data_IF_159793236299
#
_entry.id   IF_159793236299
#
_cell.length_a   1.000
_cell.length_b   1.000
_cell.length_c   1.000
_cell.angle_alpha   90.00
_cell.angle_beta   90.00
_cell.angle_gamma   90.00
#
_symmetry.space_group_name_H-M   'P 1'
#
loop_
_entity.id
_entity.type
_entity.pdbx_description
1 polymer ?
#
# COMPACT_ATOMS: atom_id res chain seq x y z
N UNK A 1 23.15 -9.62 -7.97
CA UNK A 1 22.60 -9.85 -8.99
C UNK A 1 21.16 -8.97 -9.48
N UNK A 2 21.20 -8.98 -10.28
CA UNK A 2 19.56 -7.60 -10.46
C UNK A 2 18.63 -8.44 -10.93
N UNK A 3 17.15 -8.16 -10.12
CA UNK A 3 15.68 -8.37 -10.84
C UNK A 3 15.28 -7.02 -12.18
N UNK A 4 15.27 -8.07 -12.96
CA UNK A 4 14.75 -7.30 -14.56
C UNK A 4 13.13 -7.72 -15.02
N UNK A 5 12.73 -6.89 -15.28
CA UNK A 5 11.28 -7.28 -15.85
C UNK A 5 11.19 -6.69 -16.91
N UNK A 6 10.71 -7.57 -17.83
CA UNK A 6 10.47 -7.72 -19.43
C UNK A 6 8.90 -6.91 -19.43
N UNK A 7 8.81 -5.77 -20.38
CA UNK A 7 6.96 -5.69 -20.19
C UNK A 7 6.85 -5.71 -21.90
N UNK A 8 5.84 -7.02 -22.51
CA UNK A 8 5.54 -7.63 -23.28
C UNK A 8 5.09 -6.35 -24.63
N UNK A 9 4.13 -5.78 -23.54
CA UNK A 9 3.19 -4.91 -24.25
C UNK A 9 4.02 -3.75 -25.18
N UNK A 10 4.97 -3.18 -24.20
CA UNK A 10 6.05 -2.24 -24.21
C UNK A 10 7.78 -2.32 -25.01
N UNK A 11 7.62 -3.72 -24.94
CA UNK A 11 8.89 -4.41 -25.46
C UNK A 11 9.87 -3.31 -24.77
N UNK A 12 9.98 -3.07 -23.53
CA UNK A 12 11.26 -2.53 -22.63
C UNK A 12 11.07 -3.21 -21.58
N UNK A 13 12.61 -3.19 -21.10
CA UNK A 13 13.07 -3.77 -19.83
C UNK A 13 13.40 -3.19 -19.04
N UNK A 14 12.72 -3.33 -17.90
CA UNK A 14 13.36 -1.86 -16.65
C UNK A 14 14.22 -2.83 -15.60
N UNK A 15 15.24 -2.57 -15.19
CA UNK A 15 16.01 -3.27 -13.82
C UNK A 15 15.29 -2.25 -12.65
N UNK A 16 14.40 -3.54 -11.83
CA UNK A 16 13.89 -3.18 -10.96
C UNK A 16 14.57 -2.88 -9.72
N UNK A 17 15.97 -3.02 -9.57
CA UNK A 17 16.73 -3.64 -8.24
C UNK A 17 18.07 -3.18 -8.39
N UNK A 18 18.65 -2.48 -9.34
CA UNK A 18 19.79 -1.66 -9.70
C UNK A 18 20.68 -1.08 -8.77
N UNK A 19 21.20 -1.91 -8.32
CA UNK A 19 22.28 -1.74 -6.75
C UNK A 19 23.37 -2.54 -6.75
N UNK A 20 24.33 -2.77 -5.85
CA UNK A 20 25.50 -3.60 -5.22
C UNK A 20 25.15 -4.86 -4.57
N UNK A 21 23.71 -4.75 -4.20
CA UNK A 21 23.61 -6.29 -3.15
C UNK A 21 23.04 -7.77 -4.21
N UNK A 22 22.65 -8.31 -3.47
CA UNK A 22 22.44 -9.53 -4.08
C UNK A 22 20.65 -9.66 -3.80
N UNK A 23 19.85 -9.01 -4.81
CA UNK A 23 18.61 -9.44 -4.85
C UNK A 23 18.40 -11.23 -5.40
N UNK A 24 17.56 -11.56 -4.81
CA UNK A 24 17.45 -13.11 -5.45
C UNK A 24 16.07 -13.78 -5.01
N UNK A 25 15.43 -14.58 -5.62
CA UNK A 25 14.42 -15.33 -5.62
C UNK A 25 13.05 -14.12 -5.67
N UNK A 26 12.93 -13.65 -6.99
CA UNK A 26 11.88 -13.34 -7.44
C UNK A 26 11.02 -14.04 -7.61
N UNK A 27 9.66 -14.04 -7.23
CA UNK A 27 8.51 -14.42 -6.79
C UNK A 27 7.26 -13.29 -7.36
N UNK A 28 6.74 -14.03 -8.37
CA UNK A 28 5.53 -12.86 -8.96
C UNK A 28 4.25 -13.82 -8.59
N UNK A 29 3.44 -12.84 -8.30
CA UNK A 29 2.42 -13.43 -7.21
C UNK A 29 0.90 -12.40 -7.58
N UNK A 30 -0.17 -12.46 -8.54
CA UNK A 30 -0.95 -11.65 -8.99
C UNK A 30 -0.23 -11.01 -9.72
N UNK A 31 -0.66 -9.42 -9.63
CA UNK A 31 0.15 -7.90 -10.30
C UNK A 31 1.45 -7.95 -9.34
N UNK A 32 2.16 -8.43 -8.27
CA UNK A 32 3.19 -8.20 -7.43
C UNK A 32 3.92 -9.02 -7.38
N UNK A 33 5.24 -8.22 -7.50
CA UNK A 33 6.67 -9.00 -7.52
C UNK A 33 7.27 -9.15 -5.63
N UNK A 34 7.60 -10.12 -5.40
CA UNK A 34 8.01 -10.16 -4.37
C UNK A 34 9.82 -10.50 -4.86
N UNK A 35 10.54 -10.21 -3.81
CA UNK A 35 12.08 -10.31 -3.95
C UNK A 35 12.90 -10.35 -2.72
N UNK A 36 13.77 -11.16 -2.60
CA UNK A 36 14.22 -11.01 -1.42
C UNK A 36 16.02 -9.86 -1.41
N UNK A 37 16.36 -9.24 -0.63
CA UNK A 37 17.32 -8.57 -0.99
C UNK A 37 18.18 -8.11 0.84
N UNK A 38 19.49 -7.84 0.37
CA UNK A 38 20.29 -7.70 2.01
C UNK A 38 20.04 -6.03 2.22
N UNK A 39 19.62 -5.48 1.69
CA UNK A 39 19.10 -3.74 1.81
C UNK A 39 18.19 -3.91 3.31
N UNK A 40 19.11 -3.34 4.21
CA UNK A 40 18.57 -2.77 5.05
C UNK A 40 18.94 -1.20 5.69
N UNK A 41 19.01 -0.62 4.75
CA UNK A 41 19.36 1.07 5.36
C UNK A 41 17.91 1.96 5.02
N UNK A 42 17.67 3.12 5.59
CA UNK A 42 17.16 3.94 5.27
C UNK A 42 16.72 4.13 3.70
N UNK A 43 17.51 4.31 3.25
CA UNK A 43 17.34 4.90 1.31
C UNK A 43 17.18 3.70 1.01
N UNK A 44 17.51 2.85 0.69
CA UNK A 44 17.28 1.26 0.10
C UNK A 44 16.20 1.04 0.58
N UNK A 45 15.20 1.37 1.62
CA UNK A 45 13.62 1.01 1.90
C UNK A 45 12.59 1.97 1.06
N UNK A 46 13.27 3.28 1.04
CA UNK A 46 12.59 4.59 0.52
C UNK A 46 12.80 4.34 -1.08
N UNK A 47 13.61 3.42 -1.22
CA UNK A 47 13.55 3.70 -3.31
C UNK A 47 12.69 2.35 -3.32
N UNK A 48 12.74 0.87 -2.49
CA UNK A 48 11.82 -0.09 -2.85
C UNK A 48 10.05 0.47 -2.60
N UNK A 49 9.88 1.44 -2.09
CA UNK A 49 8.57 1.86 -2.03
C UNK A 49 8.20 2.99 -3.53
N UNK A 50 9.30 3.57 -3.63
CA UNK A 50 9.44 4.48 -4.57
C UNK A 50 9.53 3.55 -6.13
N UNK A 51 9.38 2.16 -6.22
CA UNK A 51 9.29 1.22 -6.83
C UNK A 51 8.38 0.50 -7.36
N UNK A 52 7.01 0.74 -6.18
CA UNK A 52 5.60 0.88 -5.89
C UNK A 52 6.05 -0.64 -5.30
N UNK A 53 6.87 -0.90 -4.59
CA UNK A 53 6.89 -1.87 -3.13
C UNK A 53 6.04 -1.69 -2.07
N UNK A 54 4.61 -2.64 -1.79
CA UNK A 54 3.75 -2.26 -1.16
C UNK A 54 4.12 -2.55 0.59
N UNK A 55 4.85 -3.41 1.17
CA UNK A 55 5.75 -3.74 1.93
C UNK A 55 7.01 -4.10 2.11
N UNK A 56 8.08 -3.91 3.16
CA UNK A 56 8.93 -4.45 3.00
C UNK A 56 9.28 -5.33 5.02
N UNK A 57 10.27 -6.20 4.30
CA UNK A 57 10.52 -7.07 5.34
C UNK A 57 11.57 -7.11 5.38
N UNK A 58 12.67 -6.67 6.54
CA UNK A 58 14.01 -6.30 7.02
C UNK A 58 14.45 -7.99 7.29
N UNK A 59 15.99 -7.94 6.95
CA UNK A 59 16.36 -9.61 7.38
C UNK A 59 17.70 -8.96 8.51
N UNK A 60 17.59 -9.75 9.37
CA UNK A 60 17.01 -10.75 9.26
C UNK A 60 15.98 -10.98 9.81
N UNK A 61 14.87 -11.74 9.07
CA UNK A 61 13.33 -11.88 9.81
C UNK A 61 13.11 -13.35 9.62
N UNK A 62 11.73 -13.59 10.29
CA UNK A 62 11.62 -15.43 10.72
C UNK A 62 10.68 -15.73 9.53
N UNK A 63 10.68 -16.95 9.19
CA UNK A 63 9.93 -17.28 7.96
C UNK A 63 8.56 -17.29 8.23
N UNK A 64 7.93 -17.31 9.23
CA UNK A 64 6.21 -17.04 9.94
C UNK A 64 6.22 -15.79 10.10
N UNK A 65 7.41 -15.02 9.43
CA UNK A 65 6.79 -12.85 9.28
C UNK A 65 6.29 -12.70 8.16
N UNK A 66 7.53 -13.60 7.43
CA UNK A 66 7.06 -13.55 5.90
C UNK A 66 5.61 -14.60 5.80
N UNK A 67 5.40 -15.95 5.79
CA UNK A 67 4.36 -16.02 5.36
C UNK A 67 3.33 -15.62 5.97
N UNK A 68 3.16 -14.67 7.10
CA UNK A 68 2.33 -13.96 7.67
C UNK A 68 1.79 -12.75 7.01
N UNK A 69 3.05 -12.23 6.43
CA UNK A 69 2.76 -11.02 5.47
C UNK A 69 2.09 -11.69 4.23
N UNK A 70 2.99 -12.80 3.35
CA UNK A 70 2.34 -13.49 2.30
C UNK A 70 0.40 -13.48 2.54
N UNK A 71 0.31 -14.33 3.62
CA UNK A 71 -1.07 -14.31 4.16
C UNK A 71 -2.21 -13.58 3.73
N UNK A 72 -1.41 -12.13 4.71
CA UNK A 72 -2.44 -10.82 4.69
C UNK A 72 -3.13 -10.31 3.53
N UNK A 73 -1.66 -10.56 2.42
CA UNK A 73 -1.62 -10.13 1.05
C UNK A 73 -2.69 -11.13 0.02
N UNK A 74 -2.71 -12.39 1.03
CA UNK A 74 -3.73 -12.96 -0.24
C UNK A 74 -4.61 -13.39 0.54
N UNK A 75 -5.28 -13.34 1.89
CA UNK A 75 -6.13 -13.62 2.56
C UNK A 75 -7.84 -12.45 2.23
N UNK A 76 -7.27 -12.08 1.31
CA UNK A 76 -8.28 -11.03 0.21
C UNK A 76 -8.88 -12.24 -0.82
N UNK A 77 -9.53 -12.56 -0.55
CA UNK A 77 -10.61 -13.49 -1.59
C UNK A 77 -10.90 -14.65 -1.11
N UNK A 78 -11.20 -15.07 0.53
CA UNK A 78 -12.31 -15.87 1.17
C UNK A 78 -13.09 -14.77 2.19
N UNK A 79 -14.56 -14.42 1.61
CA UNK A 79 -15.48 -13.69 2.05
C UNK A 79 -16.62 -14.67 1.82
N UNK A 80 -16.75 -15.88 1.99
CA UNK A 80 -18.27 -15.92 1.89
C UNK A 80 -19.28 -15.41 2.53
N UNK A 81 -20.04 -14.19 2.13
CA UNK A 81 -21.32 -13.57 2.37
C UNK A 81 -20.60 -11.88 2.84
N UNK A 82 -20.12 -11.10 2.35
CA UNK A 82 -19.49 -9.59 2.68
C UNK A 82 -20.48 -9.15 1.98
N UNK A 83 -21.54 -8.50 2.33
CA UNK A 83 -22.23 -7.11 2.06
C UNK A 83 -21.09 -6.47 1.62
N UNK A 84 -21.33 -5.73 0.57
CA UNK A 84 -20.48 -4.68 -0.37
C UNK A 84 -19.74 -3.44 0.70
N UNK A 85 -18.79 -3.08 1.30
CA UNK A 85 -18.71 -2.70 2.14
C UNK A 85 -18.03 -0.79 0.89
N UNK A 86 -19.14 -0.20 1.02
CA UNK A 86 -18.50 1.32 0.38
C UNK A 86 -18.95 2.13 1.08
N UNK A 87 -17.83 3.51 0.70
CA UNK A 87 -17.89 4.72 1.65
C UNK A 87 -18.29 5.76 0.10
N UNK A 88 -19.02 6.46 0.77
CA UNK A 88 -19.24 8.03 0.53
C UNK A 88 -18.54 9.02 0.96
N UNK A 89 -17.64 9.59 0.01
CA UNK A 89 -17.25 11.32 0.47
C UNK A 89 -16.73 12.11 -0.52
N UNK A 90 -17.43 13.62 -0.54
CA UNK A 90 -17.18 13.95 -1.73
C UNK A 90 -17.96 13.38 -2.74
N UNK A 91 -17.46 13.22 -4.15
CA UNK A 91 -17.91 12.83 -5.52
C UNK A 91 -17.72 11.68 -5.49
N UNK A 92 -16.69 11.09 -4.46
CA UNK A 92 -16.33 9.78 -4.67
C UNK A 92 -17.08 8.54 -3.56
N UNK A 93 -16.77 7.88 -4.21
CA UNK A 93 -17.35 6.04 -4.02
C UNK A 93 -16.04 5.11 -4.05
N UNK A 94 -15.77 4.70 -2.81
CA UNK A 94 -14.83 3.93 -2.36
C UNK A 94 -15.20 2.39 -1.64
N UNK A 95 -14.92 1.53 -2.68
CA UNK A 95 -15.35 -0.31 -2.85
C UNK A 95 -14.72 -0.74 -2.02
N UNK A 96 -14.68 -1.27 -0.99
CA UNK A 96 -13.27 -1.80 0.22
C UNK A 96 -13.34 -3.26 -0.33
N UNK A 97 -14.20 -4.06 -1.26
CA UNK A 97 -14.70 -5.23 -1.36
C UNK A 97 -13.73 -5.41 -2.57
N UNK A 98 -13.39 -4.68 -3.53
CA UNK A 98 -13.53 -4.53 -4.79
C UNK A 98 -11.80 -4.03 -5.16
N UNK A 99 -11.88 -3.07 -3.63
CA UNK A 99 -10.26 -1.79 -3.61
C UNK A 99 -10.42 -0.89 -4.93
N UNK A 100 -11.90 -0.76 -5.01
CA UNK A 100 -11.72 -0.04 -5.93
C UNK A 100 -12.44 1.88 -5.49
N UNK A 101 -11.68 2.42 -6.22
CA UNK A 101 -12.01 4.17 -6.21
C UNK A 101 -12.89 4.48 -7.09
N UNK A 102 -13.93 5.12 -7.62
CA UNK A 102 -14.53 5.72 -8.56
C UNK A 102 -15.14 7.33 -8.17
N UNK A 103 -14.57 8.25 -9.16
CA UNK A 103 -14.92 9.20 -9.19
C UNK A 103 -15.56 10.01 -10.49
N UNK A 104 -17.28 10.04 -10.34
CA UNK A 104 -17.73 10.24 -11.78
C UNK A 104 -17.53 8.82 -12.97
N UNK A 105 -16.87 9.53 -13.98
CA UNK A 105 -16.28 8.32 -14.94
C UNK A 105 -14.84 7.35 -14.82
N UNK A 106 -14.20 8.27 -13.75
CA UNK A 106 -12.96 7.89 -13.67
C UNK A 106 -13.03 6.61 -12.52
N UNK A 107 -12.36 5.55 -13.17
CA UNK A 107 -12.04 4.35 -11.69
C UNK A 107 -10.41 3.86 -11.62
N UNK A 108 -10.29 4.08 -10.51
CA UNK A 108 -8.87 3.70 -9.92
C UNK A 108 -8.70 2.57 -9.21
N UNK A 109 -8.11 1.07 -9.33
CA UNK A 109 -8.06 0.18 -8.43
C UNK A 109 -6.59 0.45 -7.63
N UNK A 110 -7.03 0.12 -6.15
CA UNK A 110 -5.62 0.38 -5.05
C UNK A 110 -5.17 -0.89 -4.48
N UNK A 111 -4.38 -0.58 -4.03
CA UNK A 111 -3.41 -1.97 -3.11
C UNK A 111 -4.64 -2.08 -2.15
N UNK A 112 -4.63 -3.86 -1.45
CA UNK A 112 -5.87 -4.00 -0.15
C UNK A 112 -4.78 -2.86 0.77
N UNK A 113 -3.47 -2.76 0.89
CA UNK A 113 -3.18 -2.09 1.91
C UNK A 113 -3.15 -0.40 1.90
N UNK A 114 -3.81 0.04 0.83
CA UNK A 114 -4.08 0.96 0.91
C UNK A 114 -5.54 1.28 0.93
N UNK A 115 -6.27 -0.24 0.84
CA UNK A 115 -7.53 -0.03 0.90
C UNK A 115 -7.69 -0.03 2.62
N UNK A 116 -7.51 -1.04 3.51
CA UNK A 116 -7.05 -1.01 4.31
C UNK A 116 -7.13 0.62 5.17
N UNK A 117 -5.68 1.36 4.71
CA UNK A 117 -5.61 2.51 5.01
C UNK A 117 -6.89 3.48 5.07
N UNK A 118 -7.75 3.59 3.97
CA UNK A 118 -8.25 4.47 3.10
C UNK A 118 -9.46 4.16 3.88
N UNK A 119 -10.26 2.58 4.71
CA UNK A 119 -11.11 2.39 4.71
C UNK A 119 -11.26 3.17 6.07
N UNK A 120 -10.26 2.86 7.25
CA UNK A 120 -9.90 3.54 8.78
C UNK A 120 -10.35 4.94 8.69
N UNK A 121 -9.81 5.57 7.58
CA UNK A 121 -9.97 7.07 7.19
C UNK A 121 -11.24 7.74 6.95
N UNK A 122 -11.75 6.74 6.54
CA UNK A 122 -13.60 7.15 5.32
C UNK A 122 -14.32 6.49 7.14
N UNK A 123 -13.98 5.23 7.54
CA UNK A 123 -14.84 5.15 8.66
C UNK A 123 -15.09 6.51 9.84
N UNK A 124 -13.85 7.10 9.85
CA UNK A 124 -13.56 8.18 10.63
C UNK A 124 -13.68 9.66 9.64
N UNK A 125 -14.56 9.83 8.65
CA UNK A 125 -14.56 10.35 7.60
C UNK A 125 -14.61 12.31 8.91
N UNK A 126 -13.68 13.36 7.97
CA UNK A 126 -13.37 14.66 8.81
C UNK A 126 -13.05 14.37 10.57
N UNK A 127 -12.57 13.28 10.73
CA UNK A 127 -11.88 12.95 11.67
C UNK A 127 -10.28 12.47 11.87
N UNK A 128 -9.85 13.62 13.04
CA UNK A 128 -8.05 12.85 13.03
C UNK A 128 -8.33 11.41 13.24
N UNK A 129 -7.47 10.61 12.66
CA UNK A 129 -6.99 8.94 12.81
C UNK A 129 -5.53 9.20 13.21
N UNK A 130 -5.33 8.82 14.47
CA UNK A 130 -4.02 8.93 15.10
C UNK A 130 -3.14 7.60 14.44
N UNK A 131 -1.80 8.67 13.93
CA UNK A 131 -1.11 7.35 13.08
C UNK A 131 -0.46 6.06 13.70
N UNK A 132 -0.05 6.11 15.49
CA UNK A 132 0.00 4.55 15.55
C UNK A 132 -1.09 3.94 15.52
N UNK A 133 -2.11 4.06 15.70
CA UNK A 133 -3.62 3.57 15.03
C UNK A 133 -3.82 2.66 14.32
N UNK A 134 -3.18 3.98 12.82
CA UNK A 134 -3.07 3.54 11.45
C UNK A 134 -2.05 1.90 11.58
N UNK A 135 -0.97 2.16 12.25
CA UNK A 135 0.30 1.60 12.24
C UNK A 135 -0.02 0.23 12.76
N UNK A 136 -0.83 -0.01 14.01
CA UNK A 136 -0.60 -1.19 14.27
C UNK A 136 -2.24 -1.98 13.92
N UNK A 137 -3.25 -1.21 13.02
CA UNK A 137 -4.12 -1.58 12.74
C UNK A 137 -3.69 -2.50 11.34
N UNK A 138 -3.03 -1.72 10.36
CA UNK A 138 -2.84 -2.34 8.92
C UNK A 138 -1.48 -2.65 9.14
N UNK A 139 -0.68 -2.95 10.11
CA UNK A 139 0.91 -3.78 10.00
C UNK A 139 0.99 -4.31 11.42
N UNK A 140 0.02 -4.32 12.03
CA UNK A 140 0.49 -4.81 13.48
C UNK A 140 1.39 -4.41 14.55
N UNK A 141 2.06 -3.61 14.39
CA UNK A 141 3.26 -3.01 14.45
C UNK A 141 3.38 -1.37 14.31
N UNK A 142 3.90 -0.56 15.33
CA UNK A 142 4.36 0.86 14.87
C UNK A 142 5.95 1.33 14.65
N UNK A 143 6.02 0.24 13.64
CA UNK A 143 7.85 0.13 13.56
C UNK A 143 8.13 1.59 13.03
N UNK A 144 9.43 2.12 12.82
CA UNK A 144 10.17 3.05 12.39
C UNK A 144 9.96 2.76 10.59
N UNK A 145 9.88 1.70 10.06
CA UNK A 145 9.63 0.85 8.81
C UNK A 145 8.19 0.88 8.18
N UNK A 146 8.07 0.53 8.92
CA UNK A 146 5.55 1.14 8.84
C UNK A 146 5.63 2.30 9.16
N UNK A 147 6.12 2.99 9.61
CA UNK A 147 5.87 4.62 9.49
C UNK A 147 6.58 5.28 8.07
N UNK A 148 7.54 4.50 7.81
CA UNK A 148 8.17 5.07 6.05
C UNK A 148 7.01 4.61 5.34
N UNK A 149 6.16 3.65 5.26
CA UNK A 149 5.65 2.77 4.35
C UNK A 149 4.20 3.55 4.61
N UNK A 150 3.49 3.92 5.58
CA UNK A 150 2.56 4.56 5.47
C UNK A 150 2.58 5.85 4.68
N UNK A 151 3.57 6.50 4.74
CA UNK A 151 3.42 7.48 4.21
C UNK A 151 3.42 7.52 2.88
N UNK A 152 3.97 6.87 2.02
CA UNK A 152 4.07 6.61 1.02
C UNK A 152 2.76 5.93 0.09
N UNK A 153 2.28 5.03 1.13
CA UNK A 153 0.55 4.57 0.82
C UNK A 153 -0.24 5.88 0.76
N UNK A 154 -0.01 6.78 2.10
CA UNK A 154 -0.98 7.65 2.17
C UNK A 154 -0.59 9.05 0.64
N UNK A 155 0.79 8.76 0.18
CA UNK A 155 1.35 9.76 -0.96
C UNK A 155 -0.02 9.02 -2.19
N UNK A 156 0.16 7.48 -2.57
CA UNK A 156 -0.69 7.02 -3.13
C UNK A 156 -2.13 7.31 -3.31
N UNK A 157 -2.53 7.30 -2.47
CA UNK A 157 -4.29 7.81 -2.00
C UNK A 157 -4.38 8.68 -2.50
N UNK A 158 -3.39 9.96 -2.19
CA UNK A 158 -3.76 11.43 -2.48
C UNK A 158 -4.22 11.47 -3.90
N UNK A 159 -3.06 10.36 -4.38
CA UNK A 159 -2.62 10.76 -6.27
C UNK A 159 -3.81 9.96 -6.54
N UNK A 160 -4.70 8.69 -5.78
CA UNK A 160 -6.16 7.82 -6.56
C UNK A 160 -7.20 8.86 -6.34
N UNK A 161 -7.41 9.82 -5.33
CA UNK A 161 -8.39 10.85 -4.84
C UNK A 161 -7.95 12.03 -5.77
N UNK A 162 -7.07 12.14 -6.41
CA UNK A 162 -7.20 13.68 -6.80
C UNK A 162 -8.21 14.68 -7.94
N UNK A 163 -8.87 13.24 -8.67
CA UNK A 163 -9.90 13.77 -9.46
C UNK A 163 -11.01 14.57 -9.23
N UNK A 164 -11.41 14.61 -7.35
CA UNK A 164 -12.23 15.00 -6.81
C UNK A 164 -11.42 16.10 -5.70
N UNK A 165 -11.93 16.87 -6.35
CA UNK A 165 -11.16 18.44 -5.83
C UNK A 165 -11.95 18.54 -4.53
N UNK A 166 -13.02 18.13 -3.72
CA UNK A 166 -14.02 18.10 -2.84
C UNK A 166 -13.28 17.02 -1.48
N UNK A 167 -12.87 16.30 -1.87
CA UNK A 167 -12.18 14.82 -0.91
C UNK A 167 -10.48 15.71 -0.90
N UNK A 168 -10.12 14.59 -0.33
CA UNK A 168 -8.73 14.56 0.04
C UNK A 168 -8.13 14.03 1.38
N UNK A 169 -6.80 13.21 2.03
CA UNK A 169 -5.99 13.04 3.22
C UNK A 169 -5.18 14.26 3.61
N UNK A 170 -5.63 14.76 4.16
CA UNK A 170 -4.65 15.70 5.10
C UNK A 170 -3.94 15.24 6.11
N UNK A 171 -2.49 15.77 6.38
CA UNK A 171 -1.24 15.47 7.55
C UNK A 171 -2.04 16.62 8.40
N UNK A 172 -2.25 16.07 10.13
CA UNK A 172 -2.25 16.47 10.87
C UNK A 172 -1.01 16.25 11.89
N UNK A 173 0.18 17.62 12.02
CA UNK A 173 1.32 17.34 12.86
C UNK A 173 1.10 16.92 14.05
N UNK A 174 2.13 15.86 14.61
CA UNK A 174 1.45 14.71 15.85
C UNK A 174 0.12 14.67 16.44
N UNK A 175 -0.66 14.31 15.22
CA UNK A 175 -2.13 13.71 15.32
C UNK A 175 -2.03 12.53 14.03
N UNK A 176 -1.72 12.53 12.66
CA UNK A 176 -1.73 11.16 12.49
C UNK A 176 -2.47 12.34 10.66
N UNK A 177 -3.58 11.34 10.30
CA UNK A 177 -4.10 11.22 9.18
C UNK A 177 -5.56 12.01 9.27
N UNK A 178 -6.21 12.59 8.44
CA UNK A 178 -8.02 13.21 8.45
C UNK A 178 -8.40 12.95 6.89
N UNK A 179 -9.03 12.08 6.29
CA UNK A 179 -10.09 12.15 5.54
C UNK A 179 -11.06 12.93 5.12
N UNK A 180 -11.11 13.91 4.48
CA UNK A 180 -11.72 15.08 3.74
C UNK A 180 -12.26 14.77 2.98
N UNK A 181 -14.16 14.73 3.37
CA UNK A 181 -14.82 15.11 2.24
C UNK A 181 -16.19 15.28 2.42
#
# INVERSE_FOLDING_TARGET
>A
DDIWIYNPDKKTVENITDNPAQDIIPMWIGDEIFFLSDRSDKNDRLKGFSLRGNDYLAKPFYPEELIARIKDRFEIGVHENVQEESFHFGNTTFNYTTNEIRTGNNKVLITSRQADILRILATNLNLAVDRDLLLETVWGTSSYANSLALNVQVTYLRKALHNDPSTGIVSLPKKGYMLRG
#
